data_IF_580984936784
#
_entry.id   IF_580984936784
#
_cell.length_a   1.000
_cell.length_b   1.000
_cell.length_c   1.000
_cell.angle_alpha   90.00
_cell.angle_beta   90.00
_cell.angle_gamma   90.00
#
_symmetry.space_group_name_H-M   'P 1'
#
loop_
_entity.id
_entity.type
_entity.pdbx_description
1 polymer ?
#
# COMPACT_ATOMS: atom_id res chain seq x y z
N UNK A 1 -1.40 -1.76 21.62
CA UNK A 1 -1.00 -0.88 20.18
C UNK A 1 -0.92 -2.11 19.28
N UNK A 2 -1.81 -1.46 18.05
CA UNK A 2 -1.47 -1.92 16.96
C UNK A 2 -0.17 -2.34 16.53
N UNK A 3 0.54 -3.12 16.01
CA UNK A 3 2.05 -2.92 15.82
C UNK A 3 1.85 -2.17 14.19
N UNK A 4 2.44 -1.68 13.70
CA UNK A 4 2.93 -1.09 12.19
C UNK A 4 3.07 -2.51 11.49
N UNK A 5 2.57 -2.38 10.20
CA UNK A 5 2.89 -3.46 9.53
C UNK A 5 4.52 -3.91 9.10
N UNK A 6 4.74 -4.82 8.85
CA UNK A 6 6.00 -5.22 8.45
C UNK A 6 5.87 -5.46 7.13
N UNK A 7 4.68 -6.10 6.28
CA UNK A 7 4.90 -6.08 5.01
C UNK A 7 3.51 -5.49 4.28
N UNK A 8 3.44 -5.01 3.08
CA UNK A 8 2.18 -4.08 2.82
C UNK A 8 1.98 -5.12 1.34
N UNK A 9 0.97 -5.33 0.98
CA UNK A 9 0.38 -5.82 -0.46
C UNK A 9 0.08 -4.47 -1.07
N UNK A 10 1.32 -4.53 -2.26
CA UNK A 10 0.97 -2.91 -2.69
C UNK A 10 0.26 -3.36 -3.92
N UNK A 11 -0.54 -2.64 -4.92
CA UNK A 11 -1.13 -2.65 -5.95
C UNK A 11 -0.11 -1.63 -6.89
N UNK A 12 0.02 -1.82 -8.25
CA UNK A 12 0.89 -1.24 -9.33
C UNK A 12 0.22 -1.18 -10.57
N UNK A 13 0.37 -0.17 -12.01
CA UNK A 13 -0.22 -0.77 -13.02
C UNK A 13 1.12 -1.33 -13.59
N UNK A 14 0.87 -2.84 -13.91
CA UNK A 14 1.68 -3.13 -15.10
C UNK A 14 1.29 -2.66 -16.36
N UNK A 15 2.58 -2.40 -16.94
CA UNK A 15 2.55 -1.63 -17.92
C UNK A 15 2.76 -3.40 -19.41
N UNK A 16 3.18 -4.31 -18.83
CA UNK A 16 3.02 -5.08 -20.46
C UNK A 16 1.74 -6.09 -20.12
N UNK A 17 1.27 -6.37 -19.24
CA UNK A 17 -0.03 -7.38 -18.96
C UNK A 17 -1.04 -5.91 -18.82
N UNK A 18 -0.88 -5.00 -19.00
CA UNK A 18 -2.38 -3.38 -18.99
C UNK A 18 -3.50 -3.90 -18.13
N UNK A 19 -2.66 -4.40 -17.15
CA UNK A 19 -3.38 -4.73 -15.67
C UNK A 19 -3.00 -3.73 -14.70
N UNK A 20 -3.77 -4.05 -13.57
CA UNK A 20 -2.93 -3.95 -12.22
C UNK A 20 -3.08 -5.40 -11.37
N UNK A 21 -1.56 -4.79 -11.16
CA UNK A 21 -1.08 -6.24 -10.46
C UNK A 21 -0.60 -5.74 -9.09
N UNK A 22 -0.18 -6.73 -8.32
CA UNK A 22 0.57 -6.90 -6.64
C UNK A 22 1.49 -7.44 -6.48
N UNK A 23 2.21 -6.46 -5.55
CA UNK A 23 3.59 -6.87 -4.95
C UNK A 23 3.77 -6.95 -4.18
N UNK A 24 4.22 -7.90 -3.20
CA UNK A 24 4.26 -7.38 -1.51
C UNK A 24 5.80 -6.73 -1.31
N UNK A 25 5.45 -5.65 -0.72
CA UNK A 25 6.47 -4.61 0.12
C UNK A 25 7.40 -4.98 1.47
N UNK A 26 8.50 -4.65 1.78
CA UNK A 26 8.84 -5.17 2.85
C UNK A 26 8.82 -3.62 3.56
N UNK A 27 8.54 -3.36 4.68
CA UNK A 27 8.74 -1.87 5.53
C UNK A 27 9.78 -2.30 6.36
N UNK A 28 10.47 -1.15 6.62
CA UNK A 28 11.85 -1.05 7.56
C UNK A 28 11.62 -0.11 8.38
N UNK A 29 10.26 1.00 7.63
CA UNK A 29 9.86 2.31 8.66
C UNK A 29 8.67 2.66 8.47
N UNK A 30 7.76 2.94 9.41
CA UNK A 30 6.51 2.66 8.90
C UNK A 30 6.15 4.32 9.70
N UNK A 31 4.79 5.13 8.40
CA UNK A 31 5.15 6.20 8.87
C UNK A 31 3.83 7.07 8.75
N UNK A 32 2.59 5.51 8.15
CA UNK A 32 1.55 6.30 8.36
C UNK A 32 0.62 5.97 7.28
N UNK A 33 -0.81 6.10 6.95
CA UNK A 33 -1.25 6.16 6.06
C UNK A 33 -2.55 7.14 5.15
N UNK A 34 -2.71 7.06 4.23
CA UNK A 34 -3.85 7.96 3.61
C UNK A 34 -5.29 6.97 3.22
N UNK A 35 -6.15 7.54 4.30
CA UNK A 35 -7.65 6.84 4.28
C UNK A 35 -8.14 6.92 3.15
N UNK A 36 -8.87 5.72 2.53
CA UNK A 36 -10.68 6.21 1.48
C UNK A 36 -11.59 7.03 2.71
N UNK A 37 -11.89 8.12 1.86
CA UNK A 37 -13.25 8.41 3.00
C UNK A 37 -13.93 7.54 3.06
N UNK A 38 -14.38 6.69 2.14
CA UNK A 38 -16.05 6.20 1.42
C UNK A 38 -15.92 4.75 2.82
N UNK A 39 -14.86 4.13 2.40
CA UNK A 39 -14.80 2.68 3.88
C UNK A 39 -13.72 2.78 4.32
N UNK A 40 -13.13 4.29 5.06
CA UNK A 40 -11.71 4.17 6.19
C UNK A 40 -11.00 3.23 6.11
N UNK A 41 -10.71 2.58 4.80
CA UNK A 41 -9.33 2.08 4.67
C UNK A 41 -8.26 2.47 4.07
N UNK A 42 -7.09 1.94 4.22
CA UNK A 42 -6.14 2.99 3.71
C UNK A 42 -6.02 2.61 2.35
N UNK A 43 -5.51 3.85 1.28
CA UNK A 43 -5.36 3.99 0.24
C UNK A 43 -3.60 3.94 -0.39
N UNK A 44 -2.77 4.56 0.50
CA UNK A 44 -1.62 4.44 0.72
C UNK A 44 -0.56 4.51 1.56
N UNK A 45 0.14 4.05 1.85
CA UNK A 45 1.31 4.04 2.98
C UNK A 45 2.81 4.77 2.71
N UNK A 46 3.14 5.45 4.10
CA UNK A 46 4.13 6.09 3.36
C UNK A 46 5.25 5.30 4.47
N UNK A 47 6.28 4.56 3.44
CA UNK A 47 7.32 3.76 4.53
C UNK A 47 8.20 4.54 4.12
N UNK A 48 9.52 3.75 4.74
CA UNK A 48 11.06 3.57 4.19
C UNK A 48 11.14 2.18 3.75
N UNK A 49 11.53 1.85 2.74
CA UNK A 49 11.87 0.19 2.06
C UNK A 49 12.89 0.40 1.13
N UNK A 50 13.77 -0.31 1.29
CA UNK A 50 15.13 -0.69 0.62
C UNK A 50 16.00 0.79 0.57
N UNK A 51 16.25 1.11 1.97
CA UNK A 51 16.61 2.55 2.48
C UNK A 51 16.42 3.72 1.60
N UNK A 52 14.96 3.38 1.00
CA UNK A 52 14.32 4.96 0.31
C UNK A 52 12.94 4.71 0.72
N UNK A 53 12.45 6.10 1.20
CA UNK A 53 11.25 6.88 1.27
C UNK A 53 10.49 6.25 0.03
N UNK A 54 9.18 5.77 0.61
CA UNK A 54 8.02 5.76 -0.97
C UNK A 54 6.67 5.77 -0.42
N UNK A 55 5.98 6.26 -1.50
CA UNK A 55 4.59 5.69 -0.88
C UNK A 55 4.03 4.72 -1.83
N UNK A 56 3.37 3.96 -0.67
CA UNK A 56 3.16 2.60 -1.84
C UNK A 56 1.56 2.51 -1.70
N UNK A 57 0.88 1.57 -2.40
CA UNK A 57 -0.68 2.55 -3.25
C UNK A 57 -1.05 0.76 -2.35
N UNK A 58 -2.21 0.48 -2.08
CA UNK A 58 -2.95 -0.57 -1.89
C UNK A 58 -4.52 -0.27 -2.40
N UNK A 59 -4.68 -1.97 -2.51
CA UNK A 59 -6.21 -1.97 -2.97
C UNK A 59 -6.95 -1.39 -2.78
N UNK A 60 -7.99 -0.40 -2.94
CA UNK A 60 -9.19 0.24 -1.92
C UNK A 60 -10.30 -0.93 -1.71
N UNK A 61 -10.69 -1.21 0.04
CA UNK A 61 -11.74 -1.73 0.06
C UNK A 61 -12.79 -1.79 -0.67
N UNK A 62 -13.05 -0.58 -1.27
CA UNK A 62 -14.31 -0.17 -2.00
C UNK A 62 -14.30 -1.12 -3.32
N UNK A 63 -13.34 -1.74 -4.05
CA UNK A 63 -13.04 -2.55 -5.11
C UNK A 63 -13.81 -4.18 -5.14
N UNK A 64 -13.95 -3.91 -3.86
CA UNK A 64 -13.94 -5.41 -3.54
C UNK A 64 -15.48 -5.31 -2.92
N UNK A 65 -16.51 -4.70 -3.35
CA UNK A 65 -18.02 -4.69 -2.73
C UNK A 65 -18.84 -4.92 -4.62
#
# INVERSE_FOLDING_TARGET
MSDNPTEINSVFWNESKKSWDHKLVKVEEYHGFVECQQCRRPLSHNIKSDGEFKVVYVECGCSKR
#
